data_IF_347475610037
#
_entry.id   IF_347475610037
#
_cell.length_a   1.000
_cell.length_b   1.000
_cell.length_c   1.000
_cell.angle_alpha   90.00
_cell.angle_beta   90.00
_cell.angle_gamma   90.00
#
_symmetry.space_group_name_H-M   'P 1'
#
loop_
_entity.id
_entity.type
_entity.pdbx_description
1 polymer ?
#
# COMPACT_ATOMS: atom_id res chain seq x y z
N UNK A 1 -7.70 -7.98 15.52
CA UNK A 1 -6.97 -7.02 14.83
C UNK A 1 -6.36 -6.04 16.08
N UNK A 2 -5.44 -5.81 15.49
CA UNK A 2 -4.19 -5.01 16.91
C UNK A 2 -4.53 -3.48 16.30
N UNK A 3 -5.98 -2.44 16.86
CA UNK A 3 -5.90 -1.16 16.63
C UNK A 3 -4.71 -0.71 17.06
N UNK A 4 -4.11 -0.58 16.02
CA UNK A 4 -2.81 0.17 16.16
C UNK A 4 -3.36 2.61 16.28
N UNK A 5 -3.29 2.81 17.64
CA UNK A 5 -3.48 4.39 17.45
C UNK A 5 -2.75 5.55 16.40
N UNK A 6 -2.52 5.07 15.19
CA UNK A 6 -2.48 6.01 14.20
C UNK A 6 -3.37 6.69 13.29
N UNK A 7 -3.20 8.27 13.63
CA UNK A 7 -4.39 9.24 13.73
C UNK A 7 -4.08 9.08 11.75
N UNK A 8 -4.67 9.12 10.54
CA UNK A 8 -4.44 9.63 9.57
C UNK A 8 -4.18 11.35 9.11
N UNK A 9 -3.14 11.07 8.51
CA UNK A 9 -2.81 12.27 8.15
C UNK A 9 -3.22 12.79 6.32
N UNK A 10 -3.03 13.79 5.68
CA UNK A 10 -3.81 14.46 5.03
C UNK A 10 -2.92 13.42 4.08
N UNK A 11 -2.43 12.98 3.67
CA UNK A 11 -1.63 12.43 2.92
C UNK A 11 -2.34 10.87 2.81
N UNK A 12 -2.70 10.09 3.75
CA UNK A 12 -2.96 8.94 4.06
C UNK A 12 -4.75 9.21 3.53
N UNK A 13 -5.12 9.94 3.26
CA UNK A 13 -6.63 10.56 3.13
C UNK A 13 -6.52 11.07 1.72
N UNK A 14 -5.37 11.58 1.38
CA UNK A 14 -5.45 11.39 -0.49
C UNK A 14 -5.29 9.96 -0.95
N UNK A 15 -4.41 9.08 -0.23
CA UNK A 15 -4.23 7.87 -1.01
C UNK A 15 -5.41 6.85 -0.63
N UNK A 16 -6.09 6.94 0.27
CA UNK A 16 -7.27 6.08 0.45
C UNK A 16 -8.68 6.87 -0.79
N UNK A 17 -8.78 7.98 -1.10
CA UNK A 17 -9.61 8.69 -1.86
C UNK A 17 -9.04 8.19 -3.40
N UNK A 18 -7.70 8.21 -3.78
CA UNK A 18 -6.95 7.07 -4.91
C UNK A 18 -7.76 5.92 -4.90
N UNK A 19 -7.56 4.69 -4.21
CA UNK A 19 -7.85 3.77 -3.90
C UNK A 19 -8.83 2.86 -3.89
N UNK A 20 -10.36 4.01 -3.58
CA UNK A 20 -11.13 4.04 -3.38
C UNK A 20 -12.05 4.19 -5.11
N UNK A 21 -11.26 4.99 -5.55
CA UNK A 21 -11.91 5.74 -6.99
C UNK A 21 -11.61 4.95 -8.07
N UNK A 22 -11.02 3.98 -7.92
CA UNK A 22 -9.80 3.24 -9.48
C UNK A 22 -10.01 1.75 -8.97
N UNK A 23 -10.27 1.13 -9.80
CA UNK A 23 -10.16 -0.51 -10.40
C UNK A 23 -8.56 -0.61 -10.50
N UNK A 24 -8.13 -1.25 -9.73
CA UNK A 24 -6.62 -1.69 -9.92
C UNK A 24 -6.50 -3.54 -9.64
N UNK A 25 -5.41 -3.63 -10.09
CA UNK A 25 -4.60 -5.07 -10.13
C UNK A 25 -4.02 -4.98 -8.80
N UNK A 26 -2.61 -4.63 -8.55
CA UNK A 26 -1.97 -4.42 -7.52
C UNK A 26 -1.61 -2.69 -7.29
N UNK A 27 -1.66 -3.16 -6.36
CA UNK A 27 -1.32 -1.47 -5.65
C UNK A 27 0.62 -1.49 -4.86
N UNK A 28 1.48 -0.51 -5.29
CA UNK A 28 3.03 -1.55 -5.17
C UNK A 28 3.27 -0.23 -4.11
N UNK A 29 3.79 -0.30 -2.70
CA UNK A 29 3.94 1.17 -1.63
C UNK A 29 5.26 0.89 -1.67
N UNK A 30 6.57 1.64 -1.11
CA UNK A 30 7.84 1.84 -1.51
C UNK A 30 7.78 2.95 0.01
N UNK A 31 8.75 2.23 1.65
CA UNK A 31 8.57 3.39 2.22
C UNK A 31 9.88 2.72 3.50
N UNK A 32 9.32 1.47 3.44
CA UNK A 32 9.82 0.81 4.75
C UNK A 32 10.76 -0.30 3.94
N UNK A 33 12.11 -0.84 4.93
CA UNK A 33 13.16 -0.91 4.15
C UNK A 33 13.14 -2.81 4.02
N UNK A 34 11.45 -3.63 3.66
CA UNK A 34 11.35 -4.77 3.60
C UNK A 34 10.72 -4.92 2.30
N UNK A 35 10.47 -6.13 1.77
CA UNK A 35 9.23 -6.91 0.67
C UNK A 35 8.24 -7.31 1.74
N UNK A 36 7.04 -6.73 1.45
CA UNK A 36 5.91 -7.68 2.27
C UNK A 36 4.43 -7.78 1.45
N UNK A 37 4.38 -8.99 0.97
CA UNK A 37 2.98 -9.03 0.69
C UNK A 37 1.87 -9.11 1.42
N UNK A 38 0.88 -7.75 1.41
CA UNK A 38 -0.28 -7.47 2.52
C UNK A 38 -1.26 -8.61 2.09
N UNK A 39 -2.20 -8.79 2.80
CA UNK A 39 -3.21 -9.62 2.91
C UNK A 39 -4.37 -9.38 1.91
N UNK A 40 -4.26 -7.98 0.99
CA UNK A 40 -4.91 -7.43 0.08
C UNK A 40 -4.26 -7.41 -1.37
N UNK A 41 -4.77 -6.46 -2.25
CA UNK A 41 -3.97 -6.34 -3.69
C UNK A 41 -2.90 -4.89 -3.07
N UNK A 42 -2.25 -5.31 -2.27
CA UNK A 42 -1.00 -4.34 -1.91
C UNK A 42 0.08 -5.08 -1.08
N UNK A 43 1.63 -4.73 -1.98
CA UNK A 43 2.70 -5.40 -1.85
C UNK A 43 3.10 -3.97 -1.33
N UNK A 44 4.27 -4.00 -0.32
CA UNK A 44 5.18 -3.77 0.09
C UNK A 44 6.32 -3.97 -1.05
N UNK A 45 7.45 -3.19 -1.47
CA UNK A 45 8.82 -3.43 -2.40
C UNK A 45 9.66 -2.62 -1.67
N UNK A 46 11.00 -2.84 -1.27
CA UNK A 46 11.94 -2.38 -1.02
C UNK A 46 13.09 -2.69 -2.19
N UNK A 47 13.49 -4.19 -1.62
CA UNK A 47 14.52 -4.78 -2.91
C UNK A 47 14.75 -5.80 -3.94
N UNK A 48 12.73 -5.89 -3.86
CA UNK A 48 12.58 -6.65 -4.84
C UNK A 48 11.62 -5.92 -6.36
N UNK A 49 12.34 -6.18 -7.85
CA UNK A 49 11.66 -4.99 -8.59
C UNK A 49 10.51 -6.48 -9.41
N UNK A 50 9.42 -6.05 -9.42
CA UNK A 50 8.24 -6.85 -9.77
C UNK A 50 7.86 -6.38 -11.22
N UNK A 51 8.12 -7.35 -11.68
CA UNK A 51 7.20 -7.36 -13.45
C UNK A 51 5.94 -7.44 -13.54
N UNK A 52 5.38 -6.46 -14.24
CA UNK A 52 4.21 -6.08 -14.50
C UNK A 52 3.57 -6.63 -16.06
N UNK A 53 2.64 -7.22 -15.62
CA UNK A 53 1.94 -7.92 -17.63
C UNK A 53 0.19 -7.84 -17.57
#
# INVERSE_FOLDING_TARGET
MRKTNIVPDELSDYFENIKSNLQFKQWYVGHFHSDIKIVEKETLLYNTVEKIY
#
